data_IF_747579865270
#
_entry.id   IF_747579865270
#
_cell.length_a   1.000
_cell.length_b   1.000
_cell.length_c   1.000
_cell.angle_alpha   90.00
_cell.angle_beta   90.00
_cell.angle_gamma   90.00
#
_symmetry.space_group_name_H-M   'P 1'
#
loop_
_entity.id
_entity.type
_entity.pdbx_description
1 polymer ?
#
# COMPACT_ATOMS: atom_id res chain seq x y z
N UNK A 1 60.04 19.46 88.09
CA UNK A 1 60.93 19.89 87.13
C UNK A 1 62.12 19.64 86.79
N UNK A 2 62.29 18.77 85.59
CA UNK A 2 63.31 19.12 85.17
C UNK A 2 63.83 19.21 83.63
N UNK A 3 65.28 19.81 84.01
CA UNK A 3 65.42 20.77 82.74
C UNK A 3 65.69 19.97 81.48
N UNK A 4 64.73 20.06 80.26
CA UNK A 4 64.47 19.42 79.01
C UNK A 4 66.26 20.15 78.66
N UNK A 5 67.70 19.05 78.76
CA UNK A 5 68.11 19.37 77.63
C UNK A 5 67.88 19.10 76.42
N UNK A 6 67.82 20.22 75.89
CA UNK A 6 67.47 20.31 74.02
C UNK A 6 69.78 20.01 73.61
N UNK A 7 69.83 18.79 72.85
CA UNK A 7 70.70 18.62 72.54
C UNK A 7 70.63 19.16 70.74
N UNK A 8 71.32 20.15 70.47
CA UNK A 8 71.49 20.78 68.85
C UNK A 8 72.43 19.73 68.67
N UNK A 9 71.83 19.56 67.39
CA UNK A 9 72.89 18.45 65.83
C UNK A 9 73.75 19.02 66.18
N UNK A 10 74.50 18.25 65.62
CA UNK A 10 76.15 18.80 65.40
C UNK A 10 76.17 18.75 63.82
N UNK A 11 77.09 19.60 63.42
CA UNK A 11 77.15 19.94 62.17
C UNK A 11 77.46 18.79 60.48
N UNK A 12 78.11 17.78 61.17
CA UNK A 12 78.21 16.51 60.56
C UNK A 12 76.87 16.16 60.05
N UNK A 13 75.86 16.00 61.13
CA UNK A 13 74.55 15.38 61.73
C UNK A 13 73.34 15.84 60.39
N UNK A 14 73.81 17.52 60.82
CA UNK A 14 73.22 18.20 59.64
C UNK A 14 73.95 17.87 58.08
N UNK A 15 74.75 18.28 57.87
CA UNK A 15 75.18 18.09 56.64
C UNK A 15 74.83 16.36 55.86
N UNK A 16 75.22 15.38 57.19
CA UNK A 16 74.20 13.71 56.13
C UNK A 16 72.51 14.12 56.12
N UNK A 17 72.05 14.68 56.78
CA UNK A 17 70.55 14.51 56.90
C UNK A 17 70.12 15.40 55.62
N UNK A 18 70.99 16.53 55.10
CA UNK A 18 70.99 17.24 53.79
C UNK A 18 71.10 16.63 52.81
N UNK A 19 71.95 15.53 52.84
CA UNK A 19 72.46 14.94 51.50
C UNK A 19 71.18 13.95 51.36
N UNK A 20 70.70 13.13 52.84
CA UNK A 20 70.12 12.04 52.05
C UNK A 20 68.64 12.48 51.79
N UNK A 21 67.88 13.67 52.84
CA UNK A 21 67.40 14.76 51.76
C UNK A 21 67.23 14.91 50.63
N UNK A 22 67.86 15.00 49.82
CA UNK A 22 68.36 15.60 48.55
C UNK A 22 68.39 14.57 47.58
N UNK A 23 68.98 13.08 48.06
CA UNK A 23 68.36 11.66 47.36
C UNK A 23 66.97 10.99 47.18
N UNK A 24 66.78 11.91 48.97
CA UNK A 24 65.24 10.95 48.50
C UNK A 24 64.13 12.08 47.82
N UNK A 25 64.41 12.84 47.76
CA UNK A 25 63.85 13.94 46.90
C UNK A 25 64.12 13.66 45.24
N UNK A 26 65.41 13.68 45.01
CA UNK A 26 65.75 13.10 43.73
C UNK A 26 64.45 11.87 43.18
N UNK A 27 64.99 11.09 44.06
CA UNK A 27 64.40 10.11 43.83
C UNK A 27 63.14 9.39 43.66
N UNK A 28 62.41 10.30 44.54
CA UNK A 28 60.98 10.58 44.50
C UNK A 28 60.55 11.60 43.61
N UNK A 29 61.29 12.92 42.94
CA UNK A 29 61.05 13.16 41.58
C UNK A 29 61.08 12.68 40.41
N UNK A 30 61.72 11.53 40.36
CA UNK A 30 63.01 10.87 39.38
C UNK A 30 61.28 9.83 38.89
N UNK A 31 60.67 8.87 40.06
CA UNK A 31 59.65 8.30 40.23
C UNK A 31 58.47 8.95 39.75
N UNK A 32 58.47 9.69 40.10
CA UNK A 32 57.06 10.75 39.96
C UNK A 32 57.09 10.96 38.28
N UNK A 33 57.96 11.63 37.58
CA UNK A 33 58.22 12.14 36.37
C UNK A 33 58.36 10.40 35.72
N UNK A 34 58.84 9.19 35.99
CA UNK A 34 58.13 8.16 34.99
C UNK A 34 56.72 7.92 35.37
N UNK A 35 56.34 7.81 36.01
CA UNK A 35 54.90 7.60 36.22
C UNK A 35 54.12 8.29 35.89
N UNK A 36 54.13 9.66 35.41
CA UNK A 36 53.71 10.45 34.57
C UNK A 36 53.46 10.07 33.41
N UNK A 37 54.65 9.76 33.07
CA UNK A 37 55.04 8.97 30.88
C UNK A 37 54.39 8.07 31.24
N UNK A 38 54.27 6.91 32.04
CA UNK A 38 53.43 6.01 31.52
C UNK A 38 52.16 5.96 31.84
N UNK A 39 51.12 7.22 32.22
CA UNK A 39 49.91 7.97 32.11
C UNK A 39 49.86 8.28 30.71
N UNK A 40 50.67 9.04 30.07
CA UNK A 40 49.93 9.46 28.80
C UNK A 40 50.56 9.03 28.04
N UNK A 41 51.36 7.53 27.61
CA UNK A 41 51.64 6.51 27.05
C UNK A 41 50.39 5.94 26.77
N UNK A 42 49.25 5.79 28.27
CA UNK A 42 48.07 4.84 27.96
C UNK A 42 47.13 5.43 27.60
N UNK A 43 47.49 6.47 27.10
CA UNK A 43 45.99 7.31 26.27
C UNK A 43 45.81 6.99 25.32
N UNK A 44 46.41 6.74 24.17
CA UNK A 44 46.40 6.37 23.01
C UNK A 44 45.77 4.55 22.89
N UNK A 45 45.89 4.09 24.30
CA UNK A 45 45.65 2.30 23.75
C UNK A 45 44.13 2.01 24.45
N UNK A 46 43.81 2.48 26.05
CA UNK A 46 42.62 2.36 26.53
C UNK A 46 41.68 3.16 25.87
N UNK A 47 41.22 3.91 25.21
CA UNK A 47 40.44 4.97 24.68
C UNK A 47 40.56 4.73 23.16
N UNK A 48 40.83 4.35 22.48
CA UNK A 48 41.03 3.25 21.20
C UNK A 48 40.05 2.01 21.26
N UNK A 49 40.74 1.58 22.37
CA UNK A 49 39.84 0.10 23.13
C UNK A 49 38.27 0.28 22.84
N UNK A 50 38.16 1.98 24.22
CA UNK A 50 36.45 1.54 24.65
C UNK A 50 35.81 2.46 23.20
N UNK A 51 36.40 3.04 22.53
CA UNK A 51 36.33 4.12 21.45
C UNK A 51 35.31 2.60 20.31
N UNK A 52 36.20 2.02 20.09
CA UNK A 52 35.92 0.26 19.32
C UNK A 52 35.00 -0.15 19.63
N UNK A 53 35.30 -0.66 20.85
CA UNK A 53 33.58 -1.26 21.65
C UNK A 53 32.62 -1.19 21.85
N UNK A 54 32.59 0.73 22.06
CA UNK A 54 31.36 1.44 21.47
C UNK A 54 30.43 0.99 20.34
N UNK A 55 31.60 1.62 19.28
CA UNK A 55 31.09 1.57 18.01
C UNK A 55 30.63 0.23 17.61
N UNK A 56 31.13 -0.78 18.08
CA UNK A 56 30.96 -2.58 17.53
C UNK A 56 30.15 -2.52 18.38
N UNK A 57 29.13 -2.11 19.78
CA UNK A 57 28.00 -1.88 20.69
C UNK A 57 26.80 -1.66 19.71
N UNK A 58 26.97 -0.32 19.15
CA UNK A 58 26.14 0.45 18.02
C UNK A 58 25.72 -0.08 17.42
N UNK A 59 26.53 -0.44 16.28
CA UNK A 59 26.73 -1.73 15.30
C UNK A 59 26.02 -2.87 15.35
N UNK A 60 25.97 -3.46 16.54
CA UNK A 60 25.62 -4.98 16.78
C UNK A 60 23.90 -4.53 16.97
N UNK A 61 23.74 -3.48 17.99
CA UNK A 61 21.95 -2.88 18.30
C UNK A 61 21.16 -2.48 17.29
N UNK A 62 22.06 -2.17 16.19
CA UNK A 62 21.38 -1.74 14.64
C UNK A 62 21.13 -2.73 13.29
N UNK A 63 22.01 -3.65 13.57
CA UNK A 63 21.53 -5.66 12.98
C UNK A 63 20.92 -5.95 14.28
N UNK A 64 21.02 -5.87 15.19
CA UNK A 64 19.80 -6.93 16.01
C UNK A 64 18.19 -6.35 15.86
N UNK A 65 18.19 -5.00 15.53
CA UNK A 65 16.52 -4.63 14.90
C UNK A 65 16.24 -4.58 13.53
N UNK A 66 17.57 -4.85 12.40
CA UNK A 66 17.36 -4.66 11.18
C UNK A 66 15.97 -5.72 10.91
N UNK A 67 15.38 -5.21 10.10
CA UNK A 67 14.29 -5.81 9.01
C UNK A 67 14.67 -6.34 7.79
N UNK A 68 15.56 -5.83 7.17
CA UNK A 68 16.28 -6.31 6.25
C UNK A 68 17.90 -5.53 5.56
N UNK A 69 18.91 -6.46 5.08
CA UNK A 69 20.20 -6.11 5.07
C UNK A 69 20.14 -5.88 2.93
N UNK A 70 20.30 -4.76 2.85
CA UNK A 70 20.15 -4.48 1.34
C UNK A 70 21.61 -5.31 0.65
N UNK A 71 22.59 -4.46 0.88
CA UNK A 71 23.74 -5.10 0.46
C UNK A 71 24.56 -5.44 1.59
N UNK A 72 25.78 -6.47 1.48
CA UNK A 72 26.67 -7.17 2.42
C UNK A 72 28.24 -7.18 1.50
N UNK A 73 29.24 -6.36 2.02
CA UNK A 73 30.45 -6.59 1.52
C UNK A 73 31.49 -6.77 2.66
N UNK A 74 32.85 -6.81 2.65
CA UNK A 74 33.74 -6.95 3.77
C UNK A 74 34.02 -5.38 4.68
N UNK A 75 33.94 -4.42 3.48
CA UNK A 75 33.83 -3.08 3.89
C UNK A 75 32.75 -2.63 4.14
N UNK A 76 31.71 -2.89 3.80
CA UNK A 76 30.06 -2.18 4.19
C UNK A 76 29.21 -2.87 4.26
N UNK A 77 28.10 -2.66 4.77
CA UNK A 77 26.73 -3.43 5.21
C UNK A 77 25.59 -2.42 4.93
N UNK A 78 24.59 -2.18 4.60
CA UNK A 78 23.45 -1.65 4.41
C UNK A 78 22.63 -2.30 4.79
N UNK A 79 21.91 -2.15 5.59
CA UNK A 79 20.55 -2.34 6.08
C UNK A 79 19.32 -1.80 6.25
N UNK A 80 17.90 -1.88 6.71
CA UNK A 80 16.74 -1.35 7.37
C UNK A 80 16.70 -1.64 8.34
N UNK A 81 16.45 -0.26 9.06
CA UNK A 81 16.11 -0.02 10.63
C UNK A 81 14.73 0.13 11.17
N UNK A 82 13.61 0.06 11.67
CA UNK A 82 12.49 0.98 12.40
C UNK A 82 13.20 2.21 12.13
N UNK A 83 12.01 2.48 12.25
CA UNK A 83 11.91 4.26 11.97
C UNK A 83 12.66 4.90 13.47
N UNK A 84 13.83 6.09 13.31
CA UNK A 84 14.33 6.24 14.88
C UNK A 84 13.44 7.74 14.64
N UNK A 85 13.19 8.19 13.52
CA UNK A 85 13.19 9.27 13.67
C UNK A 85 11.64 10.06 13.42
N UNK A 86 11.10 9.20 13.63
CA UNK A 86 9.23 9.39 13.85
C UNK A 86 9.10 9.74 12.57
N UNK A 87 9.16 9.65 11.54
CA UNK A 87 8.36 10.18 10.20
C UNK A 87 7.58 9.35 9.64
N UNK A 88 7.72 8.00 10.52
CA UNK A 88 6.97 6.74 10.09
C UNK A 88 7.23 5.91 8.87
N UNK A 89 8.67 6.37 8.18
CA UNK A 89 9.08 5.89 7.57
C UNK A 89 10.60 4.75 7.81
N UNK A 90 10.45 3.37 7.69
CA UNK A 90 11.59 2.84 8.20
C UNK A 90 13.07 3.36 7.59
N UNK A 91 14.19 3.68 8.78
CA UNK A 91 15.33 4.22 8.14
C UNK A 91 16.24 3.49 7.39
N UNK A 92 17.13 3.37 6.46
CA UNK A 92 18.03 3.01 6.02
C UNK A 92 19.14 3.37 6.42
N UNK A 93 20.28 2.38 7.26
CA UNK A 93 21.81 2.77 7.44
C UNK A 93 22.85 2.33 6.60
N UNK A 94 24.10 2.65 6.22
CA UNK A 94 24.92 1.89 5.96
C UNK A 94 26.31 2.23 6.98
N UNK A 95 26.68 1.81 7.12
CA UNK A 95 28.47 1.36 7.70
C UNK A 95 28.93 1.18 6.15
N UNK A 96 30.31 1.82 6.12
CA UNK A 96 31.64 1.80 4.92
C UNK A 96 32.42 2.24 5.63
N UNK A 97 33.88 1.47 5.24
CA UNK A 97 35.23 1.56 5.45
C UNK A 97 35.74 1.62 4.07
N UNK A 98 36.94 2.13 3.65
CA UNK A 98 37.34 2.45 2.98
C UNK A 98 38.41 1.15 1.94
N UNK A 99 38.36 0.28 2.98
CA UNK A 99 39.43 -1.02 3.31
C UNK A 99 40.83 -0.68 3.24
N UNK A 100 41.55 0.89 3.67
CA UNK A 100 42.75 0.88 3.69
C UNK A 100 42.87 1.91 5.28
N UNK A 101 43.96 0.96 5.82
CA UNK A 101 44.49 1.16 6.85
C UNK A 101 44.30 2.65 6.90
N UNK A 102 43.92 3.30 8.41
CA UNK A 102 44.19 4.47 8.47
C UNK A 102 43.06 5.54 8.48
N UNK A 103 41.90 4.99 7.57
CA UNK A 103 40.96 5.68 7.18
C UNK A 103 39.82 5.01 7.86
N UNK A 104 39.22 6.21 7.75
CA UNK A 104 37.54 5.67 9.78
C UNK A 104 36.59 5.18 8.80
N UNK A 105 35.98 4.70 9.41
CA UNK A 105 34.53 4.30 9.55
C UNK A 105 33.41 5.24 9.90
N UNK A 106 32.42 4.86 8.80
CA UNK A 106 31.48 6.33 8.32
C UNK A 106 30.17 5.40 8.71
N UNK A 107 29.16 6.21 9.34
CA UNK A 107 27.44 5.92 9.43
C UNK A 107 27.02 6.93 8.33
N UNK A 108 25.86 6.36 7.64
CA UNK A 108 25.04 7.18 6.96
C UNK A 108 23.55 6.91 7.38
N UNK A 109 22.98 7.96 7.68
CA UNK A 109 21.56 7.30 7.69
C UNK A 109 19.95 8.24 6.52
N UNK A 110 19.63 7.09 5.98
CA UNK A 110 18.75 8.00 4.86
C UNK A 110 19.92 8.69 3.89
N UNK A 111 19.56 9.61 3.67
CA UNK A 111 20.45 10.69 2.57
C UNK A 111 20.92 11.70 3.32
N UNK A 112 21.33 11.49 4.63
CA UNK A 112 21.54 12.19 5.63
C UNK A 112 23.64 12.14 5.31
N UNK A 113 24.51 13.23 5.37
CA UNK A 113 25.48 13.58 5.01
C UNK A 113 26.24 12.14 6.10
N UNK A 114 27.36 11.09 5.29
CA UNK A 114 27.58 10.34 6.57
C UNK A 114 28.87 11.17 6.86
N UNK A 115 28.73 10.39 8.42
CA UNK A 115 29.51 10.81 9.36
C UNK A 115 30.46 10.05 10.26
N UNK A 116 31.64 10.44 10.34
CA UNK A 116 32.77 9.62 10.78
C UNK A 116 32.28 9.30 12.42
N UNK A 117 32.44 7.67 12.59
CA UNK A 117 32.21 6.82 14.10
C UNK A 117 33.84 6.68 14.27
N UNK A 118 34.21 6.36 13.72
CA UNK A 118 35.50 5.75 13.81
C UNK A 118 36.50 6.00 13.58
N UNK A 119 38.04 6.36 14.03
CA UNK A 119 38.68 6.98 13.51
C UNK A 119 40.12 6.02 12.96
N UNK A 120 40.80 6.08 12.40
CA UNK A 120 42.12 5.07 12.21
C UNK A 120 42.09 3.80 12.19
N UNK A 121 41.18 3.38 11.14
CA UNK A 121 40.68 2.09 11.93
C UNK A 121 41.66 1.15 10.97
N UNK A 122 42.26 0.34 11.62
CA UNK A 122 43.42 -0.55 11.16
C UNK A 122 42.63 -2.02 10.15
N UNK A 123 41.82 -2.33 10.97
CA UNK A 123 40.78 -3.60 9.99
C UNK A 123 39.98 -3.46 10.27
N UNK A 124 38.90 -3.41 9.20
CA UNK A 124 37.65 -4.06 9.63
C UNK A 124 37.32 -5.59 8.43
N UNK A 125 36.63 -6.30 8.95
CA UNK A 125 35.96 -7.38 8.07
C UNK A 125 34.52 -7.81 8.96
N UNK A 126 33.24 -7.56 7.58
CA UNK A 126 32.00 -7.62 7.63
C UNK A 126 31.92 -8.90 6.92
N UNK A 127 31.27 -10.00 8.08
CA UNK A 127 31.52 -11.87 7.67
C UNK A 127 29.89 -11.79 8.09
N UNK A 128 29.32 -12.92 7.45
CA UNK A 128 27.45 -12.77 7.46
C UNK A 128 27.63 -14.74 6.76
N UNK A 129 26.55 -15.14 7.57
CA UNK A 129 26.28 -17.03 7.31
C UNK A 129 25.17 -16.39 6.24
N UNK A 130 25.05 -16.87 5.13
CA UNK A 130 23.71 -17.19 4.45
C UNK A 130 23.48 -18.62 4.46
N UNK A 131 22.05 -18.23 4.98
CA UNK A 131 21.11 -19.72 4.68
C UNK A 131 20.06 -19.49 3.80
N UNK A 132 20.44 -20.68 2.64
CA UNK A 132 18.84 -20.35 1.56
C UNK A 132 17.78 -21.15 2.36
N UNK A 133 17.16 -20.23 2.35
CA UNK A 133 15.52 -20.69 2.99
C UNK A 133 15.34 -21.07 1.80
N UNK A 134 14.65 -22.49 1.27
CA UNK A 134 13.92 -22.60 0.39
C UNK A 134 12.48 -21.60 0.88
N UNK A 135 12.33 -20.12 0.27
CA UNK A 135 10.79 -20.01 0.44
C UNK A 135 9.59 -20.63 0.76
N UNK A 136 8.78 -21.41 1.58
CA UNK A 136 7.80 -21.06 1.53
C UNK A 136 7.31 -21.66 0.19
N UNK A 137 6.94 -21.99 -1.02
CA UNK A 137 6.32 -21.69 -2.47
C UNK A 137 5.25 -20.60 -1.82
N UNK A 138 5.83 -19.25 -2.63
CA UNK A 138 4.92 -18.08 -2.26
C UNK A 138 3.23 -18.14 -2.08
N UNK A 139 2.99 -18.57 -1.05
CA UNK A 139 1.53 -19.10 -0.06
C UNK A 139 0.72 -18.77 -1.73
N UNK A 140 0.72 -19.94 -2.85
CA UNK A 140 -0.61 -19.37 -3.81
C UNK A 140 -1.18 -18.50 -3.43
N UNK A 141 -0.80 -17.03 -3.99
CA UNK A 141 -1.95 -16.21 -4.06
C UNK A 141 -3.08 -16.67 -4.59
N UNK A 142 -3.75 -17.89 -4.08
CA UNK A 142 -5.07 -17.86 -3.79
C UNK A 142 -5.50 -16.54 -3.57
N UNK A 143 -5.77 -15.70 -4.69
CA UNK A 143 -6.51 -14.16 -4.25
C UNK A 143 -7.38 -14.68 -3.40
N UNK A 144 -6.93 -13.95 -2.09
CA UNK A 144 -7.75 -13.55 -0.43
C UNK A 144 -9.21 -13.44 -1.08
N UNK A 145 -9.92 -13.71 -1.63
CA UNK A 145 -10.88 -14.33 -2.21
C UNK A 145 -11.59 -12.31 -2.84
N UNK A 146 -10.97 -11.82 -3.44
CA UNK A 146 -10.83 -10.65 -3.45
C UNK A 146 -11.67 -10.11 -4.52
N UNK A 147 -12.56 -9.76 -4.52
CA UNK A 147 -13.74 -9.32 -5.46
C UNK A 147 -12.90 -8.24 -6.66
N UNK A 148 -12.18 -8.42 -7.39
CA UNK A 148 -12.08 -7.78 -8.72
C UNK A 148 -12.69 -7.62 -9.74
N UNK A 149 -13.04 -5.78 -9.92
CA UNK A 149 -13.88 -5.22 -10.97
C UNK A 149 -12.95 -4.80 -12.30
N UNK A 150 -13.23 -5.68 -13.10
CA UNK A 150 -12.89 -4.62 -14.64
C UNK A 150 -13.61 -4.18 -15.06
N UNK A 151 -13.95 -3.19 -15.50
CA UNK A 151 -14.90 -2.46 -16.67
C UNK A 151 -14.93 -2.06 -18.00
N UNK A 152 -15.40 -1.85 -18.80
CA UNK A 152 -14.84 -1.79 -19.93
C UNK A 152 -16.35 -0.68 -20.75
N UNK A 153 -16.50 0.21 -21.35
CA UNK A 153 -17.24 1.19 -21.85
C UNK A 153 -17.43 1.08 -23.08
N UNK A 154 -18.52 0.88 -23.51
CA UNK A 154 -18.76 1.25 -25.04
C UNK A 154 -19.67 2.66 -25.07
N UNK A 155 -19.10 3.46 -25.59
CA UNK A 155 -20.46 5.04 -25.97
C UNK A 155 -20.39 5.13 -27.05
N UNK A 156 -21.56 4.84 -27.54
CA UNK A 156 -22.25 5.49 -29.37
C UNK A 156 -22.34 6.63 -29.16
N UNK A 157 -21.81 7.53 -29.51
CA UNK A 157 -21.87 9.04 -29.59
C UNK A 157 -22.75 9.76 -30.44
N UNK A 158 -23.27 8.22 -31.72
CA UNK A 158 -24.48 8.68 -32.78
C UNK A 158 -25.41 7.59 -32.58
N UNK A 159 -25.99 7.89 -33.20
CA UNK A 159 -27.67 7.10 -33.34
C UNK A 159 -27.50 5.95 -34.62
N UNK A 160 -26.93 4.77 -33.83
CA UNK A 160 -27.00 3.34 -34.78
C UNK A 160 -27.96 2.04 -34.82
N UNK A 161 -27.74 1.31 -35.69
CA UNK A 161 -28.53 0.33 -35.63
C UNK A 161 -28.11 -0.70 -34.17
N UNK A 162 -27.40 -0.43 -34.12
CA UNK A 162 -26.26 -1.88 -33.10
C UNK A 162 -25.89 -0.87 -32.06
N UNK A 163 -25.46 -1.80 -30.89
CA UNK A 163 -24.27 -0.67 -30.05
C UNK A 163 -23.31 -2.62 -29.78
N UNK A 164 -22.31 -2.24 -29.27
CA UNK A 164 -21.15 -3.53 -29.46
C UNK A 164 -20.84 -3.51 -27.56
N UNK A 165 -21.20 -3.99 -27.20
CA UNK A 165 -20.64 -4.79 -25.36
C UNK A 165 -19.93 -5.47 -25.27
N UNK A 166 -18.19 -4.52 -25.18
CA UNK A 166 -17.11 -5.43 -25.29
C UNK A 166 -16.42 -5.67 -23.84
N UNK A 167 -15.66 -6.47 -24.09
CA UNK A 167 -15.73 -7.20 -22.62
C UNK A 167 -14.38 -6.76 -22.25
N UNK A 168 -13.82 -6.20 -21.05
CA UNK A 168 -13.24 -6.10 -20.43
C UNK A 168 -11.82 -7.14 -20.68
N UNK A 169 -10.68 -6.44 -20.58
CA UNK A 169 -9.32 -7.45 -20.82
C UNK A 169 -8.97 -8.01 -19.62
N UNK A 170 -8.26 -9.31 -20.24
CA UNK A 170 -8.20 -9.75 -18.85
C UNK A 170 -9.25 -10.74 -18.78
N UNK A 171 -10.02 -11.14 -18.84
CA UNK A 171 -11.78 -11.76 -18.11
C UNK A 171 -10.71 -13.18 -17.71
N UNK A 172 -11.23 -13.51 -16.94
CA UNK A 172 -10.65 -15.26 -17.31
C UNK A 172 -11.89 -16.54 -17.17
N UNK A 173 -11.77 -17.39 -17.48
CA UNK A 173 -12.61 -18.34 -17.62
C UNK A 173 -13.48 -18.29 -16.28
N UNK A 174 -15.01 -18.81 -15.97
CA UNK A 174 -15.68 -18.56 -14.56
C UNK A 174 -15.71 -17.07 -14.25
N UNK A 175 -15.13 -15.93 -14.60
CA UNK A 175 -15.47 -14.86 -14.06
C UNK A 175 -16.80 -14.25 -14.69
N UNK A 176 -17.50 -14.17 -13.28
CA UNK A 176 -18.87 -13.04 -13.75
C UNK A 176 -19.16 -11.73 -14.48
N UNK A 177 -19.45 -11.67 -15.90
CA UNK A 177 -19.68 -10.98 -16.35
C UNK A 177 -21.04 -10.12 -16.46
N UNK A 178 -21.17 -8.72 -15.81
CA UNK A 178 -22.59 -7.97 -15.70
C UNK A 178 -22.78 -7.25 -17.02
N UNK A 179 -23.28 -7.05 -17.77
CA UNK A 179 -24.01 -6.11 -18.91
C UNK A 179 -25.26 -4.99 -18.22
N UNK A 180 -24.68 -4.13 -18.45
CA UNK A 180 -25.66 -2.50 -18.38
C UNK A 180 -25.70 -2.16 -19.77
N UNK A 181 -27.07 -1.98 -19.93
CA UNK A 181 -27.42 -1.19 -21.43
C UNK A 181 -28.65 -0.51 -21.02
N UNK A 182 -27.92 1.14 -21.64
CA UNK A 182 -29.47 2.33 -21.31
C UNK A 182 -29.67 2.50 -22.87
N UNK A 183 -30.47 2.51 -22.91
CA UNK A 183 -31.19 2.99 -25.11
C UNK A 183 -32.28 4.34 -25.03
N UNK A 184 -32.49 4.86 -25.27
CA UNK A 184 -33.17 6.01 -25.85
C UNK A 184 -34.61 5.51 -25.87
N UNK A 185 -35.03 4.67 -26.21
CA UNK A 185 -36.60 4.61 -26.25
C UNK A 185 -37.17 3.07 -25.19
N UNK A 186 -38.22 2.74 -25.62
CA UNK A 186 -38.99 1.12 -25.21
C UNK A 186 -38.13 0.45 -26.35
N UNK A 187 -37.28 -0.52 -25.50
CA UNK A 187 -36.55 -1.18 -26.31
C UNK A 187 -35.94 -3.00 -25.98
N UNK A 188 -37.19 -2.82 -25.07
CA UNK A 188 -37.66 -4.27 -24.33
C UNK A 188 -37.46 -5.42 -24.97
N UNK A 189 -38.40 -5.37 -25.77
CA UNK A 189 -37.93 -6.45 -26.95
C UNK A 189 -36.67 -6.45 -27.80
N UNK A 190 -36.30 -5.85 -27.91
CA UNK A 190 -34.60 -5.72 -28.39
C UNK A 190 -33.60 -6.37 -27.53
N UNK A 191 -33.69 -6.04 -26.26
CA UNK A 191 -32.95 -6.34 -25.28
C UNK A 191 -33.34 -7.65 -24.48
N UNK A 192 -34.23 -8.53 -24.59
CA UNK A 192 -34.62 -9.77 -24.58
C UNK A 192 -34.20 -10.82 -25.28
N UNK A 193 -34.30 -10.04 -26.72
CA UNK A 193 -33.78 -10.84 -27.74
C UNK A 193 -32.60 -11.11 -27.73
N UNK A 194 -31.61 -10.02 -27.64
CA UNK A 194 -30.63 -9.93 -26.93
C UNK A 194 -30.17 -10.79 -26.21
N UNK A 195 -30.41 -11.18 -24.75
CA UNK A 195 -30.15 -12.06 -24.17
C UNK A 195 -30.19 -13.49 -24.16
N UNK A 196 -31.43 -13.79 -24.77
CA UNK A 196 -31.26 -15.48 -25.23
C UNK A 196 -31.19 -15.33 -26.28
N UNK A 197 -30.39 -14.92 -27.46
CA UNK A 197 -29.63 -15.33 -28.56
C UNK A 197 -28.40 -15.74 -28.20
N UNK A 198 -27.46 -14.73 -27.21
CA UNK A 198 -26.16 -14.99 -27.13
C UNK A 198 -25.94 -15.24 -25.65
N UNK A 199 -26.88 -16.27 -25.19
CA UNK A 199 -26.55 -16.86 -23.67
C UNK A 199 -26.13 -16.01 -22.80
N UNK A 200 -26.85 -14.91 -22.65
CA UNK A 200 -26.95 -14.05 -21.53
C UNK A 200 -28.39 -14.31 -20.41
N UNK A 201 -28.38 -14.14 -19.45
CA UNK A 201 -29.15 -14.45 -18.33
C UNK A 201 -29.94 -13.14 -18.10
N UNK A 202 -30.94 -12.94 -18.17
CA UNK A 202 -31.66 -11.65 -17.95
C UNK A 202 -31.97 -11.02 -16.20
N UNK A 203 -31.22 -10.09 -15.72
CA UNK A 203 -31.66 -9.88 -14.21
C UNK A 203 -32.86 -8.85 -14.66
N UNK A 204 -32.92 -7.47 -15.21
CA UNK A 204 -33.58 -6.68 -14.89
C UNK A 204 -33.74 -6.13 -16.72
N UNK A 205 -35.12 -5.83 -17.17
CA UNK A 205 -35.29 -5.02 -17.68
C UNK A 205 -36.26 -4.02 -17.32
N UNK A 206 -36.32 -2.51 -17.39
CA UNK A 206 -37.12 -1.58 -17.19
C UNK A 206 -37.43 -0.69 -18.03
N UNK A 207 -38.32 0.00 -18.50
CA UNK A 207 -38.25 1.06 -19.79
C UNK A 207 -39.50 1.84 -19.01
N UNK A 208 -39.31 3.18 -18.92
CA UNK A 208 -40.35 4.72 -18.87
C UNK A 208 -41.22 5.13 -19.87
N UNK A 209 -40.86 4.15 -21.04
CA UNK A 209 -41.10 4.76 -22.47
C UNK A 209 -40.18 5.78 -23.20
N UNK A 210 -39.50 6.48 -22.43
CA UNK A 210 -38.48 7.31 -22.96
C UNK A 210 -37.32 6.89 -23.18
N UNK A 211 -36.53 5.47 -22.17
CA UNK A 211 -35.81 4.99 -21.84
C UNK A 211 -35.78 3.50 -21.19
N UNK A 212 -34.98 2.62 -21.52
CA UNK A 212 -34.88 1.24 -21.32
C UNK A 212 -33.54 1.07 -20.42
N UNK A 213 -33.43 0.51 -19.32
CA UNK A 213 -32.37 -0.19 -18.71
C UNK A 213 -32.21 -1.47 -18.64
N UNK A 214 -31.48 -2.69 -19.30
CA UNK A 214 -31.67 -3.62 -19.34
C UNK A 214 -30.27 -4.27 -18.20
N UNK A 215 -30.33 -5.09 -17.88
CA UNK A 215 -29.00 -5.54 -17.03
C UNK A 215 -29.17 -7.34 -17.06
N UNK A 216 -27.86 -7.99 -17.40
CA UNK A 216 -27.97 -8.92 -17.93
C UNK A 216 -26.59 -9.77 -17.02
N UNK A 217 -26.50 -11.01 -17.07
CA UNK A 217 -25.17 -11.34 -16.66
C UNK A 217 -24.94 -13.01 -17.12
N UNK A 218 -23.39 -13.47 -17.19
CA UNK A 218 -23.01 -14.44 -17.94
C UNK A 218 -21.69 -14.49 -16.84
N UNK A 219 -21.80 -16.27 -17.02
CA UNK A 219 -20.33 -16.54 -16.90
C UNK A 219 -18.73 -16.74 -18.29
N UNK A 220 -17.60 -16.11 -17.95
CA UNK A 220 -17.14 -15.84 -18.94
C UNK A 220 -16.51 -17.52 -19.56
N UNK A 221 -17.03 -18.10 -20.86
CA UNK A 221 -16.67 -18.99 -21.34
C UNK A 221 -14.48 -19.18 -21.80
N UNK A 222 -14.31 -20.14 -21.73
CA UNK A 222 -13.16 -20.59 -21.76
C UNK A 222 -12.44 -19.90 -23.28
N UNK A 223 -13.56 -19.48 -24.46
CA UNK A 223 -13.40 -18.46 -25.22
C UNK A 223 -14.28 -17.50 -25.57
N UNK A 224 -14.20 -16.75 -24.33
CA UNK A 224 -14.92 -15.52 -24.60
C UNK A 224 -14.61 -14.38 -24.97
N UNK A 225 -15.36 -14.14 -26.24
CA UNK A 225 -15.41 -13.42 -27.28
C UNK A 225 -15.41 -11.76 -26.53
N UNK A 226 -14.29 -10.68 -27.85
CA UNK A 226 -13.63 -9.53 -27.08
C UNK A 226 -15.07 -8.87 -27.29
N UNK A 227 -15.59 -9.04 -27.66
CA UNK A 227 -17.36 -8.38 -28.09
C UNK A 227 -18.95 -8.71 -28.38
N UNK A 228 -19.98 -8.24 -27.63
CA UNK A 228 -21.12 -9.11 -28.08
C UNK A 228 -21.88 -7.91 -28.62
N UNK A 229 -22.85 -8.19 -30.13
CA UNK A 229 -23.71 -7.10 -30.64
C UNK A 229 -25.26 -6.97 -30.37
N UNK A 230 -25.61 -6.07 -29.84
CA UNK A 230 -27.05 -5.80 -29.43
C UNK A 230 -27.59 -5.02 -30.70
N UNK A 231 -28.79 -5.20 -31.78
CA UNK A 231 -29.29 -4.74 -32.50
C UNK A 231 -30.71 -3.94 -32.23
N UNK A 232 -30.84 -3.10 -32.87
CA UNK A 232 -32.12 -2.32 -33.14
C UNK A 232 -32.62 -2.07 -34.48
N UNK A 233 -34.07 -1.65 -34.53
CA UNK A 233 -34.88 -1.90 -35.61
C UNK A 233 -34.63 -0.85 -36.00
N UNK A 234 -34.39 0.53 -35.44
CA UNK A 234 -34.55 2.15 -35.51
C UNK A 234 -33.36 2.70 -34.93
N UNK A 235 -32.62 3.54 -35.37
CA UNK A 235 -31.59 3.94 -34.77
C UNK A 235 -31.54 4.81 -33.49
N UNK A 236 -30.51 3.86 -32.50
CA UNK A 236 -31.08 4.51 -31.38
C UNK A 236 -29.25 5.54 -30.58
N UNK A 237 -29.60 6.03 -29.67
CA UNK A 237 -28.91 6.57 -28.87
C UNK A 237 -28.44 5.28 -27.59
N UNK A 238 -27.03 4.42 -27.60
CA UNK A 238 -27.19 3.88 -26.59
C UNK A 238 -25.73 3.79 -25.76
N UNK A 239 -25.86 3.59 -24.48
CA UNK A 239 -24.99 3.61 -23.54
C UNK A 239 -24.80 1.85 -22.65
N UNK A 240 -23.85 1.71 -23.33
CA UNK A 240 -23.45 -0.01 -22.43
C UNK A 240 -22.45 0.00 -21.79
N UNK A 241 -22.28 -0.96 -21.10
CA UNK A 241 -20.68 -1.53 -20.17
C UNK A 241 -20.80 -2.68 -20.07
N UNK A 242 -19.82 -3.64 -19.71
CA UNK A 242 -19.54 -4.63 -19.05
C UNK A 242 -18.73 -4.79 -17.89
N UNK A 243 -18.85 -5.30 -16.92
CA UNK A 243 -18.50 -5.53 -15.66
C UNK A 243 -17.34 -7.01 -15.59
N UNK A 244 -16.46 -7.50 -15.51
CA UNK A 244 -16.09 -8.67 -14.98
C UNK A 244 -15.62 -8.64 -13.49
N UNK A 245 -15.96 -9.68 -12.98
CA UNK A 245 -16.01 -9.96 -11.79
C UNK A 245 -15.54 -11.36 -10.91
N UNK A 246 -14.24 -11.10 -10.65
CA UNK A 246 -13.75 -12.67 -10.39
C UNK A 246 -13.94 -12.94 -8.94
N UNK A 247 -14.34 -14.02 -8.59
CA UNK A 247 -14.16 -14.82 -7.65
C UNK A 247 -15.79 -15.01 -6.86
N UNK A 248 -16.90 -14.56 -7.85
CA UNK A 248 -18.52 -14.48 -7.54
C UNK A 248 -18.95 -16.29 -7.56
N UNK A 249 -19.89 -16.39 -7.08
CA UNK A 249 -19.90 -17.79 -6.66
C UNK A 249 -20.90 -18.13 -8.06
N UNK A 250 -20.23 -19.61 -8.26
CA UNK A 250 -21.13 -19.75 -10.34
C UNK A 250 -22.47 -20.28 -9.96
N UNK A 251 -22.73 -20.66 -8.57
CA UNK A 251 -23.83 -21.40 -8.63
C UNK A 251 -25.27 -20.39 -8.36
N UNK A 252 -25.12 -19.73 -7.60
CA UNK A 252 -26.07 -18.74 -7.24
C UNK A 252 -25.36 -17.05 -7.18
N UNK A 253 -24.71 -16.33 -8.06
CA UNK A 253 -23.79 -14.53 -8.14
C UNK A 253 -24.71 -13.86 -8.09
N UNK A 254 -26.26 -13.83 -7.47
CA UNK A 254 -26.79 -12.82 -7.66
C UNK A 254 -27.97 -13.58 -6.51
N UNK A 255 -28.24 -12.87 -4.82
CA UNK A 255 -28.88 -12.94 -3.76
C UNK A 255 -29.73 -11.84 -4.16
N UNK A 256 -29.75 -10.54 -3.89
CA UNK A 256 -30.68 -9.87 -4.13
C UNK A 256 -30.62 -8.78 -5.21
N UNK A 257 -32.26 -8.24 -5.83
CA UNK A 257 -32.67 -7.22 -6.55
C UNK A 257 -33.69 -6.27 -6.33
N UNK A 258 -33.10 -5.60 -6.21
CA UNK A 258 -34.51 -4.37 -6.40
C UNK A 258 -34.95 -3.36 -7.22
N UNK A 259 -35.65 -3.68 -8.05
CA UNK A 259 -36.09 -3.17 -9.29
C UNK A 259 -36.37 -1.63 -8.91
N UNK A 260 -36.71 -1.41 -9.98
CA UNK A 260 -36.71 0.57 -10.23
C UNK A 260 -37.55 1.35 -9.35
N UNK A 261 -36.69 2.09 -9.26
CA UNK A 261 -37.07 3.51 -9.10
C UNK A 261 -37.28 4.32 -10.36
N UNK A 262 -38.56 4.35 -10.73
CA UNK A 262 -38.52 5.24 -12.22
C UNK A 262 -39.40 6.56 -11.98
N UNK A 263 -38.27 7.87 -11.99
CA UNK A 263 -38.61 9.13 -11.54
C UNK A 263 -38.70 9.98 -12.33
N UNK A 264 -38.96 11.22 -12.27
CA UNK A 264 -38.37 12.77 -12.84
C UNK A 264 -37.58 13.62 -11.27
N UNK A 265 -36.10 13.86 -11.38
CA UNK A 265 -35.93 13.90 -10.62
C UNK A 265 -34.59 14.54 -10.44
N UNK A 266 -33.71 15.28 -9.89
CA UNK A 266 -31.69 15.64 -9.49
C UNK A 266 -31.34 14.67 -8.96
N UNK A 267 -32.21 14.02 -7.63
CA UNK A 267 -31.55 13.61 -7.18
C UNK A 267 -32.34 11.67 -6.83
N UNK A 268 -31.91 10.82 -7.99
CA UNK A 268 -32.37 9.55 -8.19
C UNK A 268 -31.86 8.71 -6.87
N UNK A 269 -32.77 7.88 -6.27
CA UNK A 269 -32.40 7.05 -5.01
C UNK A 269 -32.96 5.85 -5.70
N UNK A 270 -31.07 4.65 -5.79
CA UNK A 270 -31.35 3.74 -5.76
C UNK A 270 -32.33 3.09 -4.34
N UNK A 271 -33.15 1.92 -4.72
CA UNK A 271 -33.74 1.32 -3.36
C UNK A 271 -32.62 0.13 -2.79
N UNK A 272 -33.66 0.14 -1.36
CA UNK A 272 -32.31 -1.17 -0.65
C UNK A 272 -32.79 -2.27 -1.61
N UNK A 273 -31.89 -2.90 -1.24
CA UNK A 273 -31.85 -4.51 -1.87
C UNK A 273 -31.49 -5.61 -0.54
N UNK A 274 -31.46 -6.99 -0.38
CA UNK A 274 -31.08 -7.85 0.47
C UNK A 274 -29.72 -8.01 0.39
N UNK A 275 -29.25 -7.92 1.55
CA UNK A 275 -27.56 -8.31 0.95
C UNK A 275 -27.61 -9.53 2.03
N UNK A 276 -26.26 -10.32 1.99
CA UNK A 276 -25.42 -11.37 2.84
C UNK A 276 -24.34 -10.92 3.55
N UNK A 277 -23.95 -11.56 4.52
CA UNK A 277 -22.49 -10.37 4.89
C UNK A 277 -21.14 -10.96 3.80
N UNK A 278 -20.35 -9.84 3.49
CA UNK A 278 -19.53 -10.05 2.60
C UNK A 278 -20.08 -10.03 1.32
N UNK A 279 -21.19 -9.87 1.02
CA UNK A 279 -21.33 -9.45 -0.60
C UNK A 279 -21.39 -7.79 -1.46
N UNK A 280 -21.11 -7.87 -2.51
CA UNK A 280 -20.95 -6.76 -3.21
C UNK A 280 -22.26 -6.20 -3.74
N UNK A 281 -22.44 -4.82 -3.00
CA UNK A 281 -23.46 -4.04 -4.12
C UNK A 281 -23.05 -3.47 -4.93
N UNK A 282 -23.61 -3.76 -6.21
CA UNK A 282 -23.78 -3.27 -7.32
C UNK A 282 -25.10 -1.89 -7.72
N UNK A 283 -25.14 -0.73 -7.95
CA UNK A 283 -26.19 -0.04 -8.32
C UNK A 283 -25.83 0.70 -9.55
N UNK A 284 -27.01 0.86 -10.63
CA UNK A 284 -26.72 1.22 -12.34
C UNK A 284 -27.84 2.20 -12.12
N UNK A 285 -27.57 3.22 -13.20
CA UNK A 285 -28.38 4.17 -13.50
C UNK A 285 -28.44 4.23 -14.36
N UNK A 286 -29.94 4.60 -15.25
CA UNK A 286 -29.82 5.46 -16.67
C UNK A 286 -30.55 6.61 -16.57
N UNK A 287 -30.21 7.23 -17.73
CA UNK A 287 -30.76 8.70 -17.47
C UNK A 287 -30.85 9.25 -18.60
N UNK A 288 -31.77 10.14 -18.69
CA UNK A 288 -32.03 10.46 -20.24
C UNK A 288 -31.30 11.98 -20.05
N UNK A 289 -30.54 11.87 -21.35
CA UNK A 289 -29.82 13.21 -21.56
C UNK A 289 -28.14 13.11 -20.94
N UNK A 290 -27.40 13.85 -21.26
CA UNK A 290 -25.98 13.96 -21.17
C UNK A 290 -25.20 14.65 -19.60
N UNK A 291 -26.28 14.33 -18.84
CA UNK A 291 -25.92 14.86 -17.22
C UNK A 291 -25.96 14.11 -16.51
N UNK A 292 -25.07 13.04 -16.03
CA UNK A 292 -23.89 13.09 -15.16
C UNK A 292 -23.23 13.51 -14.84
N UNK A 293 -22.81 14.12 -13.50
CA UNK A 293 -21.77 14.70 -13.58
C UNK A 293 -20.33 14.11 -12.88
N UNK A 294 -19.61 13.83 -14.38
CA UNK A 294 -18.61 13.20 -14.27
C UNK A 294 -17.49 13.21 -13.04
N UNK A 295 -17.68 14.99 -12.12
CA UNK A 295 -16.49 14.70 -11.14
C UNK A 295 -17.64 14.38 -9.77
N UNK A 296 -18.89 14.30 -9.57
CA UNK A 296 -19.54 13.78 -8.63
C UNK A 296 -18.57 12.40 -7.73
N UNK A 297 -18.68 12.52 -7.13
CA UNK A 297 -18.53 11.27 -6.36
C UNK A 297 -20.10 10.81 -6.50
N UNK A 298 -19.93 9.52 -7.42
CA UNK A 298 -21.53 8.80 -7.76
C UNK A 298 -21.61 7.98 -6.31
N UNK A 299 -22.80 8.43 -5.47
CA UNK A 299 -22.84 7.84 -4.24
C UNK A 299 -22.08 7.93 -3.06
N UNK A 300 -22.39 8.77 -2.51
CA UNK A 300 -21.86 7.98 -0.36
C UNK A 300 -21.72 7.15 -0.28
N UNK A 301 -20.57 6.58 0.37
CA UNK A 301 -19.95 5.46 0.65
C UNK A 301 -19.43 4.41 -0.37
N UNK A 302 -19.54 4.53 -1.49
CA UNK A 302 -19.56 3.79 -3.20
C UNK A 302 -18.16 4.39 -3.66
N UNK A 303 -17.43 3.23 -4.50
CA UNK A 303 -16.62 3.61 -5.62
C UNK A 303 -17.28 3.37 -6.95
N UNK A 304 -16.88 4.10 -7.68
CA UNK A 304 -17.79 4.70 -9.24
C UNK A 304 -16.60 3.88 -9.81
N UNK A 305 -17.52 2.35 -10.49
CA UNK A 305 -17.21 1.44 -11.48
C UNK A 305 -17.40 2.12 -13.04
N UNK A 306 -18.37 2.79 -13.62
CA UNK A 306 -18.38 2.85 -14.43
C UNK A 306 -19.49 4.10 -14.75
N UNK A 307 -18.46 5.60 -15.21
CA UNK A 307 -19.83 6.82 -15.62
C UNK A 307 -19.21 7.35 -17.33
N UNK A 308 -20.38 7.21 -17.61
CA UNK A 308 -20.48 7.90 -19.36
C UNK A 308 -21.72 8.35 -19.54
N UNK A 309 -21.71 9.02 -20.26
CA UNK A 309 -22.87 9.52 -21.41
C UNK A 309 -22.17 9.40 -23.10
N UNK A 310 -23.82 9.28 -23.82
CA UNK A 310 -24.09 9.61 -25.10
C UNK A 310 -25.06 10.85 -25.26
N UNK A 311 -24.62 11.03 -26.29
CA UNK A 311 -25.51 12.41 -26.93
C UNK A 311 -26.73 12.76 -26.06
N UNK A 312 -27.54 11.41 -26.34
CA UNK A 312 -29.05 11.42 -25.18
C UNK A 312 -28.89 10.74 -24.41
N UNK A 313 -28.17 9.95 -23.67
CA UNK A 313 -28.98 9.02 -22.19
C UNK A 313 -27.26 8.88 -22.00
N UNK A 314 -27.55 9.19 -20.93
CA UNK A 314 -26.51 8.93 -19.42
C UNK A 314 -26.54 7.46 -18.51
N UNK A 315 -25.71 6.34 -18.33
CA UNK A 315 -25.44 5.80 -17.77
C UNK A 315 -24.19 5.39 -16.70
N UNK A 316 -24.95 5.25 -15.21
CA UNK A 316 -23.60 5.03 -14.51
C UNK A 316 -23.85 3.71 -13.53
N UNK A 317 -22.69 2.73 -13.06
CA UNK A 317 -22.58 1.94 -12.16
C UNK A 317 -21.39 2.58 -11.15
N UNK A 318 -22.09 2.29 -9.55
CA UNK A 318 -20.92 2.40 -8.61
C UNK A 318 -21.09 1.20 -7.82
N UNK A 319 -20.09 0.56 -7.17
CA UNK A 319 -20.18 -0.64 -6.41
C UNK A 319 -19.70 0.18 -4.93
N UNK A 320 -20.04 -1.02 -3.65
CA UNK A 320 -19.94 -0.93 -2.63
C UNK A 320 -19.49 -2.28 -2.27
N UNK A 321 -18.91 -2.60 -0.89
CA UNK A 321 -18.78 -3.84 -0.14
C UNK A 321 -19.75 -3.86 0.93
N UNK A 322 -20.75 -4.47 1.50
CA UNK A 322 -21.50 -4.45 2.40
C UNK A 322 -21.12 -5.07 3.19
N UNK A 323 -20.35 -4.24 4.29
CA UNK A 323 -20.26 -4.32 5.89
C UNK A 323 -21.14 -4.77 6.72
N UNK A 324 -20.95 -5.15 7.98
CA UNK A 324 -21.04 -6.06 8.77
C UNK A 324 -22.65 -5.44 9.21
N UNK A 325 -22.94 -3.95 8.30
CA UNK A 325 -24.24 -3.40 8.66
C UNK A 325 -25.38 -3.27 8.13
N UNK A 326 -25.88 -4.13 7.72
CA UNK A 326 -27.10 -5.15 6.69
C UNK A 326 -28.26 -3.66 6.86
N UNK A 327 -28.00 -1.95 7.45
CA UNK A 327 -28.40 -1.24 6.87
C UNK A 327 -28.36 0.10 6.86
N UNK A 328 -26.59 -0.09 6.09
CA UNK A 328 -25.83 0.33 5.50
C UNK A 328 -26.56 0.87 3.78
N UNK A 329 -27.05 2.47 3.91
CA UNK A 329 -28.31 2.84 3.04
C UNK A 329 -28.66 3.40 2.02
N UNK A 330 -28.97 3.07 0.58
CA UNK A 330 -29.41 3.75 -0.43
C UNK A 330 -28.03 4.36 -0.80
N UNK A 331 -28.26 4.66 -2.32
CA UNK A 331 -27.80 5.53 -3.27
C UNK A 331 -27.99 6.44 -3.91
N UNK A 332 -27.00 7.30 -3.92
CA UNK A 332 -27.17 8.56 -4.73
C UNK A 332 -26.61 9.06 -5.70
N UNK A 333 -27.67 9.06 -6.43
CA UNK A 333 -27.02 9.60 -8.10
C UNK A 333 -27.49 10.72 -8.27
N UNK A 334 -26.23 12.16 -8.16
CA UNK A 334 -26.65 13.25 -8.48
C UNK A 334 -26.58 13.92 -9.57
N UNK A 335 -27.80 14.79 -10.32
CA UNK A 335 -27.90 14.83 -11.81
C UNK A 335 -27.87 16.15 -12.23
N UNK A 336 -27.29 16.45 -13.38
CA UNK A 336 -27.34 18.16 -13.35
C UNK A 336 -28.66 18.96 -13.41
N UNK A 337 -29.80 18.05 -14.03
CA UNK A 337 -31.09 18.94 -13.31
C UNK A 337 -31.69 17.92 -13.02
N UNK A 338 -33.05 18.13 -13.19
CA UNK A 338 -34.27 16.62 -13.05
C UNK A 338 -34.35 16.38 -14.34
N UNK A 339 -34.45 14.86 -14.86
CA UNK A 339 -34.30 14.16 -16.01
C UNK A 339 -34.97 12.65 -15.04
N UNK A 340 -35.97 12.31 -16.59
CA UNK A 340 -36.03 10.70 -16.28
C UNK A 340 -35.09 9.77 -15.74
N UNK A 341 -35.46 8.84 -15.14
CA UNK A 341 -34.08 8.09 -14.33
C UNK A 341 -34.67 6.88 -14.35
N UNK A 342 -34.45 6.05 -14.50
CA UNK A 342 -34.35 4.34 -14.27
C UNK A 342 -32.99 3.80 -12.97
N UNK A 343 -33.06 2.99 -12.03
CA UNK A 343 -32.36 2.95 -10.88
C UNK A 343 -32.48 1.46 -10.94
N UNK A 344 -31.44 0.46 -10.74
CA UNK A 344 -31.27 -0.84 -10.47
C UNK A 344 -30.27 -1.40 -9.60
N UNK A 345 -30.78 -1.81 -8.00
CA UNK A 345 -29.96 -2.79 -7.13
C UNK A 345 -29.72 -3.78 -6.95
N UNK A 346 -28.69 -4.32 -7.40
CA UNK A 346 -28.37 -5.89 -7.29
C UNK A 346 -27.14 -6.23 -6.30
N UNK A 347 -27.40 -7.16 -5.44
CA UNK A 347 -26.44 -7.52 -4.57
C UNK A 347 -25.49 -9.36 -4.85
N UNK A 348 -23.98 -9.35 -4.98
CA UNK A 348 -23.75 -10.17 -5.42
C UNK A 348 -23.04 -11.05 -4.69
N UNK A 349 -23.30 -12.25 -4.32
CA UNK A 349 -22.41 -13.34 -3.47
C UNK A 349 -20.63 -13.27 -3.77
N UNK A 350 -20.14 -13.72 -3.08
CA UNK A 350 -18.86 -13.94 -3.00
C UNK A 350 -18.79 -15.67 -3.30
N UNK A 351 -17.89 -16.24 -3.55
CA UNK A 351 -17.17 -17.92 -3.43
C UNK A 351 -17.03 -17.88 -2.04
N UNK A 352 -17.62 -19.37 -1.89
CA UNK A 352 -16.83 -19.35 0.04
C UNK A 352 -15.35 -19.60 -0.29
#
# INVERSE_FOLDING_TARGET
MHPNQRSGLTLIELLIASASSTLLLGGLCTSIFIASRAIDDSDSGVSSELQSSSVVEDILADLRVARKVISNSSDSIVCVVPDRNGDGVDDVLRYQWSGRAGDPLIRQVNDSPAGEILRDVKSLNFQYFTRTVVGLPEPDVVPSSSLFIRSKEDKETKRKLYADLEIPDEVLPGDLLIASVCVNSDETSNLDSFASSQGWQQIAITSTGYETLGLFYRFAAENEPESYRISYVNRRCTYAFTLAIGGANSTAPIVGLSRSHTGLGADPRANEVNTEDGAMLLRFICTAGDRIKKDYIGVQDHETVALGESDDIGGAAASAISGDDPTAPRAYFALKRPMYFITHSLSLRQAE
#
